data_IF_163103750894
#
_entry.id   IF_163103750894
#
_cell.length_a   1.000
_cell.length_b   1.000
_cell.length_c   1.000
_cell.angle_alpha   90.00
_cell.angle_beta   90.00
_cell.angle_gamma   90.00
#
_symmetry.space_group_name_H-M   'P 1'
#
loop_
_entity.id
_entity.type
_entity.pdbx_description
1 polymer ?
#
# COMPACT_ATOMS: atom_id res chain seq x y z
N UNK A 1 -1.34 -2.78 12.10
CA UNK A 1 -2.64 -2.07 12.58
C UNK A 1 -2.19 -0.30 12.35
N UNK A 2 -3.49 -0.28 11.64
CA UNK A 2 -3.23 1.78 11.35
C UNK A 2 -4.39 2.11 12.36
N UNK A 3 -3.86 3.93 12.62
CA UNK A 3 -4.97 4.40 12.86
C UNK A 3 -5.68 5.12 11.69
N UNK A 4 -6.87 5.29 11.57
CA UNK A 4 -7.25 6.57 10.75
C UNK A 4 -7.18 8.07 11.20
N UNK A 5 -6.43 8.87 10.82
CA UNK A 5 -6.29 10.49 11.11
C UNK A 5 -7.31 10.55 10.73
N UNK A 6 -7.04 10.82 9.15
CA UNK A 6 -7.98 12.06 8.41
C UNK A 6 -8.02 11.05 7.31
N UNK A 7 -9.65 11.48 6.95
CA UNK A 7 -10.32 10.96 5.62
C UNK A 7 -10.57 12.36 5.10
N UNK A 8 -9.62 12.77 3.71
CA UNK A 8 -9.97 13.48 2.43
C UNK A 8 -10.53 12.83 1.04
N UNK A 9 -11.74 13.32 1.28
CA UNK A 9 -12.68 13.11 0.28
C UNK A 9 -12.64 14.07 -1.10
N UNK A 10 -12.47 13.65 -2.47
CA UNK A 10 -12.31 14.35 -3.44
C UNK A 10 -13.77 14.07 -4.10
N UNK A 11 -13.79 13.91 -5.59
CA UNK A 11 -15.36 13.31 -5.60
C UNK A 11 -16.16 12.13 -5.90
N UNK A 12 -14.66 11.38 -6.57
CA UNK A 12 -15.40 10.00 -6.23
C UNK A 12 -13.90 9.23 -5.93
N UNK A 13 -13.13 9.83 -5.10
CA UNK A 13 -11.43 8.98 -4.69
C UNK A 13 -11.77 10.07 -3.45
N UNK A 14 -10.51 9.04 -2.15
CA UNK A 14 -10.31 9.57 -1.26
C UNK A 14 -8.86 9.43 -1.21
N UNK A 15 -8.12 10.34 -0.13
CA UNK A 15 -6.83 9.58 0.76
C UNK A 15 -7.31 9.88 1.88
N UNK A 16 -6.26 8.81 2.61
CA UNK A 16 -6.42 8.32 3.76
C UNK A 16 -5.34 8.08 4.61
N UNK A 17 -5.29 9.66 5.64
CA UNK A 17 -4.08 9.65 6.49
C UNK A 17 -3.90 8.48 7.75
N UNK A 18 -3.31 6.94 7.23
CA UNK A 18 -3.19 6.18 8.17
C UNK A 18 -2.03 6.18 9.07
N UNK A 19 -2.18 6.35 10.51
CA UNK A 19 -1.01 5.99 11.42
C UNK A 19 -0.68 4.68 11.73
N UNK A 20 0.89 4.09 11.24
CA UNK A 20 0.35 2.71 11.70
C UNK A 20 1.19 3.01 13.13
N UNK A 21 0.92 1.69 14.10
CA UNK A 21 0.08 2.00 15.66
C UNK A 21 1.89 1.18 15.79
N UNK A 22 2.51 0.48 15.46
CA UNK A 22 3.96 0.26 15.85
C UNK A 22 4.93 1.33 15.64
N UNK A 23 5.11 1.35 15.05
CA UNK A 23 6.02 2.37 14.13
C UNK A 23 6.03 3.64 14.44
N UNK A 24 4.61 4.16 14.40
CA UNK A 24 4.76 5.82 14.28
C UNK A 24 4.32 6.37 13.08
N UNK A 25 4.44 5.58 12.09
CA UNK A 25 4.80 6.24 10.58
C UNK A 25 3.65 6.59 10.23
N UNK A 26 3.26 8.08 9.12
CA UNK A 26 2.08 8.04 8.83
C UNK A 26 2.17 8.08 7.70
N UNK A 27 1.06 7.56 6.86
CA UNK A 27 1.13 7.13 5.34
C UNK A 27 -0.13 7.95 4.67
N UNK A 28 -0.08 8.66 3.96
CA UNK A 28 -1.19 8.97 3.10
C UNK A 28 -1.37 8.15 2.20
N UNK A 29 -2.71 7.06 1.69
CA UNK A 29 -3.24 6.41 0.91
C UNK A 29 -3.85 6.84 0.30
N UNK A 30 -4.14 6.26 -0.87
CA UNK A 30 -4.69 6.50 -2.06
C UNK A 30 -5.95 5.12 -1.96
N UNK A 31 -7.17 5.90 -2.02
CA UNK A 31 -8.52 4.77 -1.78
C UNK A 31 -9.46 5.19 -3.13
N UNK A 32 -9.37 4.06 -4.10
CA UNK A 32 -10.50 4.34 -4.81
C UNK A 32 -11.62 3.17 -5.41
N UNK A 33 -11.74 2.43 -4.06
CA UNK A 33 -12.15 1.63 -4.04
C UNK A 33 -13.98 1.60 -4.21
N UNK A 34 -14.44 2.45 -4.28
CA UNK A 34 -16.04 2.90 -4.08
C UNK A 34 -16.14 3.46 -5.78
N UNK A 35 -15.32 3.58 -6.44
CA UNK A 35 -15.76 3.62 -7.93
C UNK A 35 -15.78 2.02 -8.48
N UNK A 36 -15.43 1.15 -7.88
CA UNK A 36 -15.49 -0.16 -8.74
C UNK A 36 -15.98 -1.10 -8.04
N UNK A 37 -16.68 -1.05 -7.18
CA UNK A 37 -17.49 -1.58 -6.06
C UNK A 37 -18.56 -0.76 -4.92
N UNK A 38 -19.38 -1.77 -4.57
CA UNK A 38 -20.34 -1.29 -3.33
C UNK A 38 -19.65 -2.27 -2.15
N UNK A 39 -18.73 -2.76 -2.40
CA UNK A 39 -17.92 -3.84 -1.23
C UNK A 39 -16.62 -3.42 -1.31
N UNK A 40 -16.20 -1.78 -0.55
CA UNK A 40 -15.38 -1.09 -0.55
C UNK A 40 -14.99 -0.63 0.61
N UNK A 41 -13.66 0.36 0.99
CA UNK A 41 -13.63 0.76 2.30
C UNK A 41 -14.11 2.11 2.81
N UNK A 42 -15.53 2.26 1.82
CA UNK A 42 -16.21 3.45 2.71
C UNK A 42 -16.70 3.19 4.30
N UNK A 43 -16.46 1.85 4.89
CA UNK A 43 -16.77 1.68 6.04
C UNK A 43 -15.62 2.33 7.19
N UNK A 44 -14.83 2.69 6.71
CA UNK A 44 -13.35 2.78 7.66
C UNK A 44 -14.18 4.57 8.34
N UNK A 45 -13.41 4.53 9.75
CA UNK A 45 -13.46 5.94 10.18
C UNK A 45 -12.86 6.60 10.58
N UNK A 46 -12.65 7.89 10.73
CA UNK A 46 -11.55 8.61 11.46
C UNK A 46 -11.52 8.30 13.15
N UNK A 47 -10.53 8.18 13.17
CA UNK A 47 -10.21 7.80 14.86
C UNK A 47 -10.14 6.20 15.02
N UNK A 48 -11.04 5.26 14.07
CA UNK A 48 -10.94 3.76 14.46
C UNK A 48 -9.39 3.21 13.87
N UNK A 49 -9.38 2.09 13.90
CA UNK A 49 -8.30 1.46 13.45
C UNK A 49 -8.03 0.11 12.81
N UNK A 50 -7.58 -0.36 12.02
CA UNK A 50 -7.70 -1.45 10.71
C UNK A 50 -6.46 -2.31 10.31
N UNK A 51 -6.81 -3.19 10.29
CA UNK A 51 -5.58 -4.02 9.79
C UNK A 51 -4.97 -3.55 7.66
N UNK A 52 -4.55 -3.36 7.54
CA UNK A 52 -4.33 -1.68 6.65
C UNK A 52 -3.07 -2.64 5.67
N UNK A 53 -2.91 -3.21 4.54
CA UNK A 53 -2.16 -3.39 3.49
C UNK A 53 -1.51 -2.31 2.60
N UNK A 54 -0.28 -1.78 2.89
CA UNK A 54 -0.20 -0.73 1.41
C UNK A 54 0.49 -1.24 0.49
N UNK A 55 0.28 -0.77 -0.68
CA UNK A 55 1.20 -0.95 -1.41
C UNK A 55 1.97 0.45 -2.17
N UNK A 56 3.07 0.00 -2.66
CA UNK A 56 3.75 1.19 -3.16
C UNK A 56 3.58 1.38 -4.78
N UNK A 57 2.71 2.08 -5.56
CA UNK A 57 2.98 2.03 -7.09
C UNK A 57 3.86 3.23 -7.31
N UNK A 58 4.57 2.21 -8.12
CA UNK A 58 5.73 2.96 -8.92
C UNK A 58 6.67 1.91 -9.51
N UNK A 59 8.38 1.89 -9.52
CA UNK A 59 9.17 1.34 -10.73
C UNK A 59 10.44 0.93 -9.37
N UNK A 60 11.32 -0.03 -9.99
CA UNK A 60 12.27 -0.12 -9.67
C UNK A 60 13.50 0.61 -10.31
N UNK A 61 14.27 1.26 -9.64
CA UNK A 61 15.55 2.88 -10.04
C UNK A 61 16.54 1.47 -10.08
N UNK A 62 18.03 2.11 -11.19
CA UNK A 62 19.25 1.38 -10.99
C UNK A 62 19.83 2.01 -10.12
N UNK A 63 19.71 3.37 -10.03
CA UNK A 63 20.68 4.30 -9.26
C UNK A 63 19.79 4.80 -7.97
N UNK A 64 20.25 5.17 -6.82
CA UNK A 64 19.63 5.67 -5.48
C UNK A 64 19.24 7.14 -6.67
N UNK A 65 18.17 7.57 -6.21
CA UNK A 65 17.45 9.13 -6.41
C UNK A 65 17.38 9.72 -5.02
N UNK A 66 17.28 10.72 -4.77
CA UNK A 66 17.14 11.55 -3.45
C UNK A 66 15.29 11.33 -3.23
N UNK A 67 14.94 11.18 -4.31
CA UNK A 67 12.89 10.22 -4.31
C UNK A 67 12.68 8.91 -3.81
N UNK A 68 13.94 8.40 -4.34
CA UNK A 68 13.75 6.59 -4.08
C UNK A 68 14.01 6.20 -2.86
N UNK A 69 13.38 5.40 -2.75
CA UNK A 69 13.87 4.39 -0.61
C UNK A 69 14.21 3.09 -1.17
N UNK A 70 14.98 2.73 -0.13
CA UNK A 70 15.28 1.04 0.11
C UNK A 70 14.35 0.37 0.43
N UNK A 71 14.23 -0.58 -0.35
CA UNK A 71 13.39 -2.19 -0.50
C UNK A 71 14.34 -3.42 0.09
N UNK A 72 13.62 -3.45 0.93
CA UNK A 72 14.32 -5.36 1.45
C UNK A 72 13.09 -6.25 1.28
N UNK A 73 13.51 -7.06 0.29
CA UNK A 73 12.12 -8.44 0.17
C UNK A 73 12.76 -9.26 1.55
N UNK A 74 11.20 -9.38 1.77
CA UNK A 74 10.70 -10.57 3.44
C UNK A 74 10.38 -11.18 3.37
N UNK A 75 9.50 -11.54 1.81
CA UNK A 75 8.39 -12.80 1.42
C UNK A 75 8.47 -12.19 -0.18
N UNK A 76 8.59 -13.17 -0.61
CA UNK A 76 8.74 -13.03 -2.65
C UNK A 76 7.20 -13.60 -3.05
N UNK A 77 6.26 -14.00 -2.45
CA UNK A 77 5.57 -15.16 -2.64
C UNK A 77 4.39 -14.34 -1.72
N UNK A 78 3.50 -13.45 -2.35
CA UNK A 78 2.34 -12.85 -1.35
C UNK A 78 0.98 -12.87 -2.51
N UNK A 79 0.05 -13.27 -2.08
CA UNK A 79 -1.19 -13.13 -2.85
C UNK A 79 -2.29 -12.52 -2.03
N UNK A 80 -2.85 -11.09 -2.40
CA UNK A 80 -3.66 -10.78 -2.45
C UNK A 80 -4.53 -10.49 -3.18
N UNK A 81 -5.78 -11.12 -3.43
CA UNK A 81 -7.28 -11.48 -4.07
C UNK A 81 -6.29 -12.71 -5.13
N UNK A 82 -6.48 -11.80 -6.38
CA UNK A 82 -5.70 -12.62 -7.52
C UNK A 82 -4.49 -11.67 -7.54
N UNK A 83 -3.94 -11.01 -7.14
CA UNK A 83 -2.86 -10.46 -7.75
C UNK A 83 -1.17 -10.99 -6.66
N UNK A 84 -0.14 -11.14 -7.35
CA UNK A 84 0.70 -11.63 -6.98
C UNK A 84 1.78 -10.20 -6.45
N UNK A 85 2.00 -10.02 -5.42
CA UNK A 85 3.07 -9.31 -4.90
C UNK A 85 3.77 -9.58 -3.95
N UNK A 86 5.05 -8.64 -3.92
CA UNK A 86 6.17 -8.94 -2.63
C UNK A 86 5.95 -8.27 -1.63
N UNK A 87 6.45 -8.36 -0.51
CA UNK A 87 6.56 -7.86 1.04
C UNK A 87 8.31 -7.26 1.00
N UNK A 88 7.55 -6.01 1.34
CA UNK A 88 9.01 -5.68 1.78
C UNK A 88 8.93 -4.84 2.74
N UNK A 89 10.66 -4.85 3.40
CA UNK A 89 10.85 -3.71 4.76
C UNK A 89 11.24 -2.57 4.25
N UNK A 90 10.88 -1.35 4.30
CA UNK A 90 11.09 -0.16 4.00
C UNK A 90 11.40 0.53 5.43
N UNK A 91 13.04 0.70 5.73
CA UNK A 91 13.14 1.12 7.17
C UNK A 91 12.05 0.28 8.77
N UNK A 92 11.38 0.12 8.81
CA UNK A 92 10.67 -0.27 9.94
C UNK A 92 9.26 -0.96 9.62
N UNK A 93 8.87 -0.36 8.40
CA UNK A 93 7.41 0.00 8.04
C UNK A 93 7.56 -1.37 6.95
N UNK A 94 6.40 -2.50 7.00
CA UNK A 94 6.06 -3.72 5.47
C UNK A 94 4.94 -2.38 4.78
N UNK A 95 5.43 -2.83 3.73
CA UNK A 95 4.63 -2.65 2.36
C UNK A 95 4.67 -3.84 1.10
N UNK A 96 3.88 -3.67 0.41
CA UNK A 96 3.76 -4.52 -0.79
C UNK A 96 3.92 -4.23 -1.71
N UNK A 97 4.31 -4.66 -2.87
CA UNK A 97 5.05 -3.95 -4.45
C UNK A 97 4.46 -5.29 -5.49
N UNK A 98 3.71 -4.83 -6.34
CA UNK A 98 3.03 -5.90 -7.31
C UNK A 98 4.80 -6.66 -8.52
N UNK A 99 4.33 -8.10 -8.23
CA UNK A 99 5.35 -8.69 -8.99
C UNK A 99 5.85 -7.87 -10.45
N UNK A 100 4.87 -7.19 -10.96
CA UNK A 100 5.12 -6.96 -12.73
C UNK A 100 6.15 -5.48 -12.44
N UNK A 101 5.83 -5.03 -11.31
CA UNK A 101 6.93 -3.88 -11.83
C UNK A 101 8.23 -3.86 -11.08
N UNK A 102 8.41 -5.47 -10.86
CA UNK A 102 9.70 -6.11 -10.61
C UNK A 102 10.57 -6.68 -11.33
N UNK A 103 11.25 -6.61 -12.02
CA UNK A 103 12.26 -6.66 -13.19
C UNK A 103 13.62 -6.79 -12.93
N UNK A 104 14.21 -7.96 -12.67
CA UNK A 104 15.55 -8.01 -12.16
C UNK A 104 15.92 -7.58 -11.45
N UNK A 105 15.17 -7.55 -10.26
CA UNK A 105 15.82 -7.05 -8.76
C UNK A 105 16.23 -7.90 -7.51
N UNK A 106 17.37 -7.85 -7.02
CA UNK A 106 17.78 -9.08 -5.91
C UNK A 106 17.25 -8.81 -5.01
N UNK A 107 17.47 -9.08 -3.60
CA UNK A 107 16.77 -8.92 -2.28
C UNK A 107 16.75 -7.60 -1.75
N UNK A 108 17.45 -6.87 -2.41
CA UNK A 108 17.21 -5.41 -1.92
C UNK A 108 17.70 -4.49 -3.40
N UNK A 109 16.67 -3.47 -3.32
CA UNK A 109 16.77 -2.41 -4.15
C UNK A 109 15.78 -1.03 -4.09
N UNK A 110 16.61 -0.44 -5.04
CA UNK A 110 16.21 1.01 -4.77
C UNK A 110 14.59 1.06 -5.59
N UNK A 111 13.61 1.51 -4.84
CA UNK A 111 12.42 1.82 -5.84
C UNK A 111 11.75 3.28 -5.62
N UNK A 112 11.29 3.80 -6.79
CA UNK A 112 10.84 5.27 -6.61
C UNK A 112 9.43 4.95 -6.76
N UNK A 113 8.61 5.31 -6.05
CA UNK A 113 6.71 5.25 -6.08
C UNK A 113 6.38 6.67 -5.92
N UNK A 114 4.90 6.81 -6.71
CA UNK A 114 4.46 8.20 -7.03
C UNK A 114 3.31 8.35 -5.89
N UNK A 115 2.65 6.83 -5.54
CA UNK A 115 1.33 6.87 -4.64
C UNK A 115 1.87 6.01 -3.64
N UNK A 116 0.87 5.70 -2.41
CA UNK A 116 0.93 5.10 -2.01
C UNK A 116 -1.23 4.10 -1.86
N UNK A 117 -1.14 2.65 -2.02
CA UNK A 117 -2.32 2.42 -2.50
C UNK A 117 -2.85 1.39 -1.37
N UNK A 118 -3.96 1.82 -0.92
CA UNK A 118 -5.08 1.04 0.08
C UNK A 118 -5.53 -0.28 -0.09
N UNK A 119 -4.90 -1.48 -0.20
CA UNK A 119 -5.04 -2.40 -1.09
C UNK A 119 -5.81 -3.61 -0.19
N UNK A 120 -5.88 -3.88 1.00
CA UNK A 120 -6.76 -4.27 1.71
C UNK A 120 -6.87 -4.20 3.09
N UNK A 121 -7.93 -4.09 3.79
CA UNK A 121 -8.46 -3.21 5.32
C UNK A 121 -9.46 -4.61 5.56
N UNK A 122 -8.67 -4.94 6.88
CA UNK A 122 -8.99 -6.04 7.59
C UNK A 122 -9.39 -7.18 6.68
N UNK A 123 -9.82 -7.95 6.40
CA UNK A 123 -10.38 -8.71 5.51
C UNK A 123 -11.22 -8.35 4.20
N UNK A 124 -11.09 -7.36 3.46
CA UNK A 124 -11.89 -6.63 3.11
C UNK A 124 -10.56 -6.14 1.60
N UNK A 125 -10.66 -6.82 0.71
CA UNK A 125 -9.51 -6.73 -0.55
C UNK A 125 -9.71 -5.73 -1.23
N UNK A 126 -8.99 -4.55 -2.03
CA UNK A 126 -9.10 -3.68 -2.86
C UNK A 126 -10.13 -4.41 -4.25
N UNK A 127 -11.08 -4.13 -4.56
CA UNK A 127 -12.02 -4.74 -5.81
C UNK A 127 -11.38 -5.24 -7.27
N UNK A 128 -10.02 -4.00 -7.60
CA UNK A 128 -9.54 -3.70 -8.47
C UNK A 128 -8.34 -5.85 -8.24
N UNK A 129 -8.50 -6.03 -7.50
CA UNK A 129 -7.50 -7.19 -7.38
C UNK A 129 -7.74 -8.61 -6.63
N UNK A 130 -9.88 -8.24 -7.26
CA UNK A 130 -10.75 -9.27 -7.45
C UNK A 130 -10.73 -10.24 -8.65
N UNK A 131 -11.51 -10.85 -9.08
CA UNK A 131 -11.79 -10.95 -10.84
C UNK A 131 -12.92 -10.89 -11.31
#
# INVERSE_FOLDING_TARGET
MYKVIKIIDSQATRDIELKNQATGTVDLCFDDSALVSIDNFEFMEEGEKYNCKIALFGKVVEDRTPESIMCKAINEDVMIGNCHLIEVLVEKDIYYIFTDNLQNCGDSFYFYFTRKDLIQVNDRIHPDLLP
#
